data_IF_623156765108
#
_entry.id   IF_623156765108
#
_cell.length_a   1.000
_cell.length_b   1.000
_cell.length_c   1.000
_cell.angle_alpha   90.00
_cell.angle_beta   90.00
_cell.angle_gamma   90.00
#
_symmetry.space_group_name_H-M   'P 1'
#
loop_
_entity.id
_entity.type
_entity.pdbx_description
1 polymer ?
#
# COMPACT_ATOMS: atom_id res chain seq x y z
N UNK A 1 20.55 -19.90 -4.99
CA UNK A 1 19.03 -20.30 -4.36
C UNK A 1 18.90 -19.59 -3.40
N UNK A 2 17.50 -19.18 -3.32
CA UNK A 2 17.30 -18.13 -1.95
C UNK A 2 16.77 -19.12 -0.29
N UNK A 3 16.71 -20.42 -1.33
CA UNK A 3 16.34 -22.06 -0.14
C UNK A 3 14.98 -21.43 0.73
N UNK A 4 15.30 -22.49 1.52
CA UNK A 4 13.21 -21.74 2.25
C UNK A 4 13.28 -21.16 3.20
N UNK A 5 12.13 -20.63 3.17
CA UNK A 5 11.62 -19.62 4.00
C UNK A 5 11.81 -19.98 5.84
N UNK A 6 12.28 -19.04 6.54
CA UNK A 6 12.54 -19.51 7.75
C UNK A 6 11.61 -18.23 8.65
N UNK A 7 11.74 -17.50 8.05
CA UNK A 7 11.00 -16.70 8.53
C UNK A 7 10.24 -15.23 8.11
N UNK A 8 9.05 -14.81 7.99
CA UNK A 8 8.68 -13.48 7.55
C UNK A 8 7.56 -12.65 8.49
N UNK A 9 8.29 -11.91 8.55
CA UNK A 9 7.28 -10.60 9.89
C UNK A 9 7.69 -9.34 9.22
N UNK A 10 6.90 -8.00 9.68
CA UNK A 10 6.30 -6.70 9.72
C UNK A 10 7.42 -6.05 10.41
N UNK A 11 8.35 -5.36 9.87
CA UNK A 11 9.41 -4.73 10.54
C UNK A 11 9.41 -3.36 10.99
N UNK A 12 8.54 -2.26 10.35
CA UNK A 12 7.90 -1.11 10.56
C UNK A 12 6.47 -1.12 10.06
N UNK A 13 5.48 0.10 10.82
CA UNK A 13 4.58 0.34 10.45
C UNK A 13 4.40 1.37 10.25
N UNK A 14 3.80 2.56 9.37
CA UNK A 14 4.19 4.21 9.03
C UNK A 14 2.79 4.46 10.06
N UNK A 15 2.50 6.00 10.33
CA UNK A 15 1.53 6.90 11.29
C UNK A 15 0.64 6.22 10.57
N UNK A 16 0.21 5.74 9.16
CA UNK A 16 -0.99 5.00 9.28
C UNK A 16 -1.61 3.88 9.43
N UNK A 17 -0.40 3.22 9.64
CA UNK A 17 -0.65 2.11 10.49
C UNK A 17 -0.73 0.47 9.28
N UNK A 18 0.28 1.60 8.04
CA UNK A 18 0.15 0.42 6.51
C UNK A 18 1.91 0.28 7.01
N UNK A 19 2.63 -1.01 6.56
CA UNK A 19 3.60 -1.66 6.80
C UNK A 19 4.72 -0.94 6.03
N UNK A 20 5.32 -0.60 6.08
CA UNK A 20 6.60 -0.09 5.85
C UNK A 20 7.50 -0.30 4.59
N UNK A 21 8.15 -1.98 5.51
CA UNK A 21 8.88 -2.82 5.01
C UNK A 21 8.11 -4.32 5.81
N UNK A 22 8.71 -5.75 4.65
CA UNK A 22 8.37 -7.07 5.27
C UNK A 22 9.91 -7.58 5.24
N UNK A 23 10.51 -8.23 6.47
CA UNK A 23 11.12 -9.12 6.50
C UNK A 23 11.02 -10.71 6.00
N UNK A 24 12.21 -10.87 5.33
CA UNK A 24 11.87 -12.36 4.46
C UNK A 24 13.52 -12.63 5.03
N UNK A 25 13.28 -13.83 6.14
CA UNK A 25 14.66 -15.02 6.39
C UNK A 25 14.49 -16.24 5.76
N UNK A 26 15.49 -16.56 4.92
CA UNK A 26 15.52 -17.74 4.30
C UNK A 26 17.10 -18.45 4.22
N UNK A 27 17.29 -20.07 4.09
CA UNK A 27 18.41 -20.35 4.41
C UNK A 27 19.47 -19.74 3.32
N UNK A 28 19.36 -18.95 2.18
CA UNK A 28 20.44 -18.06 1.34
C UNK A 28 20.71 -16.36 2.09
N UNK A 29 19.74 -15.91 3.37
CA UNK A 29 19.82 -14.83 3.85
C UNK A 29 18.75 -14.07 4.36
N UNK A 30 18.73 -12.92 4.99
CA UNK A 30 17.86 -11.88 5.49
C UNK A 30 17.67 -10.63 4.43
N UNK A 31 16.24 -10.31 4.12
CA UNK A 31 15.46 -9.49 2.62
C UNK A 31 15.10 -8.64 3.35
N UNK A 32 15.26 -7.36 3.33
CA UNK A 32 13.74 -6.19 3.39
C UNK A 32 12.96 -6.27 2.33
N UNK A 33 11.71 -5.46 2.25
CA UNK A 33 11.01 -5.34 1.14
C UNK A 33 10.21 -4.77 1.60
N UNK A 34 10.45 -3.49 0.82
CA UNK A 34 9.73 -1.96 0.89
C UNK A 34 8.61 -2.01 0.60
N UNK A 35 7.74 -1.31 1.49
CA UNK A 35 6.63 -0.54 0.64
C UNK A 35 6.09 -1.71 -0.38
N UNK A 36 5.10 -1.07 -1.64
CA UNK A 36 4.09 -1.16 -2.36
C UNK A 36 4.87 -2.50 -3.33
N UNK A 37 6.10 -3.16 -3.07
CA UNK A 37 6.52 -4.22 -3.54
C UNK A 37 6.16 -4.77 -2.91
N UNK A 38 5.83 -5.27 -1.52
CA UNK A 38 5.58 -6.92 -0.86
C UNK A 38 4.15 -7.57 -1.25
N UNK A 39 3.40 -6.20 -1.84
CA UNK A 39 2.10 -7.05 -2.45
C UNK A 39 2.21 -7.45 -3.71
N UNK A 40 3.46 -7.41 -4.60
CA UNK A 40 3.91 -8.23 -5.52
C UNK A 40 4.21 -9.74 -5.28
N UNK A 41 5.09 -9.06 -3.75
CA UNK A 41 5.90 -10.60 -3.04
C UNK A 41 4.46 -11.66 -3.01
N UNK A 42 3.89 -11.28 -2.08
CA UNK A 42 2.70 -11.80 -1.33
C UNK A 42 1.29 -11.86 -2.25
N UNK A 43 0.99 -12.41 -3.11
CA UNK A 43 -0.11 -12.47 -4.52
C UNK A 43 -1.30 -13.08 -3.68
N UNK A 44 -2.26 -12.77 -3.50
CA UNK A 44 -3.47 -13.42 -3.25
C UNK A 44 -3.51 -14.70 -3.69
N UNK A 45 -3.91 -15.75 -3.16
CA UNK A 45 -4.32 -17.26 -3.56
C UNK A 45 -5.26 -17.56 -4.73
N UNK A 46 -6.42 -16.84 -3.91
CA UNK A 46 -7.80 -17.03 -4.31
C UNK A 46 -7.82 -15.97 -6.16
N UNK A 47 -7.38 -15.44 -6.17
CA UNK A 47 -7.53 -15.07 -8.11
C UNK A 47 -5.79 -14.05 -8.44
N UNK A 48 -4.69 -14.76 -8.05
CA UNK A 48 -3.52 -14.08 -8.33
C UNK A 48 -3.20 -12.76 -8.20
N UNK A 49 -4.37 -11.76 -7.91
CA UNK A 49 -4.19 -10.44 -8.04
C UNK A 49 -2.73 -10.12 -6.50
N UNK A 50 -1.95 -8.74 -6.92
CA UNK A 50 -1.45 -8.26 -5.70
C UNK A 50 -2.46 -8.16 -4.44
N UNK A 51 -1.82 -7.93 -3.18
CA UNK A 51 -2.18 -7.67 -2.10
C UNK A 51 -2.89 -6.51 -1.85
N UNK A 52 -4.16 -6.29 -1.65
CA UNK A 52 -4.93 -5.15 -1.99
C UNK A 52 -4.05 -3.68 -1.07
N UNK A 53 -3.09 -3.63 -0.42
CA UNK A 53 -2.68 -2.73 0.55
C UNK A 53 -1.55 -3.19 0.80
N UNK A 54 -0.77 -2.19 1.65
CA UNK A 54 0.17 -2.41 2.96
C UNK A 54 -0.70 -2.82 4.50
N UNK A 55 -1.73 -2.23 4.25
CA UNK A 55 -2.26 -2.67 5.72
C UNK A 55 -2.64 -3.79 5.65
N UNK A 56 -1.83 -4.73 6.43
CA UNK A 56 -2.32 -6.07 6.83
C UNK A 56 -1.29 -6.18 8.11
N UNK A 57 -1.91 -7.40 8.20
CA UNK A 57 -1.09 -7.79 9.41
C UNK A 57 -0.61 -9.75 9.38
N UNK A 58 0.20 -10.23 9.90
CA UNK A 58 0.78 -11.87 9.68
C UNK A 58 0.29 -12.40 11.17
N UNK A 59 -0.19 -13.63 10.33
CA UNK A 59 -0.15 -15.24 11.06
C UNK A 59 0.72 -16.17 10.47
N UNK A 60 1.79 -16.42 11.58
CA UNK A 60 2.84 -17.52 10.91
C UNK A 60 2.64 -18.55 11.38
N UNK A 61 2.59 -19.73 10.45
CA UNK A 61 2.65 -21.14 11.32
C UNK A 61 3.75 -21.93 11.03
N UNK A 62 4.93 -22.65 11.62
CA UNK A 62 6.03 -23.08 11.51
C UNK A 62 6.54 -24.55 11.71
N UNK A 63 6.82 -25.14 11.06
CA UNK A 63 7.42 -26.50 11.54
C UNK A 63 8.42 -26.76 10.70
N UNK A 64 8.96 -27.69 11.67
CA UNK A 64 10.74 -28.00 11.68
C UNK A 64 11.46 -26.75 11.34
N UNK A 65 11.30 -25.58 11.83
CA UNK A 65 11.92 -24.31 11.16
C UNK A 65 11.61 -23.44 9.99
N UNK A 66 11.11 -24.13 9.97
CA UNK A 66 10.64 -23.43 8.46
C UNK A 66 9.07 -23.12 8.49
N UNK A 67 8.86 -22.04 7.65
CA UNK A 67 7.23 -21.28 7.02
C UNK A 67 6.68 -22.31 6.50
N UNK A 68 5.55 -23.00 7.18
CA UNK A 68 4.03 -23.92 6.68
C UNK A 68 2.99 -23.22 5.99
N UNK A 69 2.54 -21.80 6.56
CA UNK A 69 1.99 -21.07 6.27
C UNK A 69 1.61 -19.34 6.88
N UNK A 70 1.33 -18.80 6.17
CA UNK A 70 1.29 -17.37 5.90
C UNK A 70 -0.14 -16.80 5.58
N UNK A 71 -1.26 -16.54 6.94
CA UNK A 71 -2.39 -16.17 6.88
C UNK A 71 -2.04 -14.05 6.95
N UNK A 72 -2.55 -13.69 5.69
CA UNK A 72 -2.68 -12.54 5.72
C UNK A 72 -4.38 -11.70 6.09
N UNK A 73 -4.47 -10.95 6.73
CA UNK A 73 -5.58 -10.41 7.07
C UNK A 73 -5.35 -8.66 6.86
N UNK A 74 -5.87 -8.01 6.51
CA UNK A 74 -5.69 -6.66 6.17
C UNK A 74 -7.11 -5.78 5.86
N UNK A 75 -7.08 -4.35 5.38
CA UNK A 75 -7.81 -3.53 4.60
C UNK A 75 -7.28 -2.61 4.28
N UNK A 76 -7.98 -1.78 3.28
CA UNK A 76 -8.11 -1.20 2.00
C UNK A 76 -7.41 -1.33 1.11
N UNK A 77 -7.46 -0.68 0.00
CA UNK A 77 -7.17 -0.68 -1.63
C UNK A 77 -6.48 0.21 -1.79
N UNK A 78 -5.40 0.18 -2.73
CA UNK A 78 -4.60 0.92 -3.43
C UNK A 78 -3.56 1.22 -2.28
N UNK A 79 -2.10 1.57 -3.26
CA UNK A 79 -1.55 2.40 -2.32
C UNK A 79 -1.66 3.35 -1.25
N UNK A 80 -2.43 4.16 -1.27
CA UNK A 80 -3.29 5.34 -0.46
C UNK A 80 -2.11 6.21 -0.57
N UNK A 81 -1.95 6.81 -0.86
CA UNK A 81 -1.22 8.32 -1.00
C UNK A 81 -2.24 8.95 -2.16
N UNK A 82 -2.58 10.33 -1.28
CA UNK A 82 -3.35 11.34 -2.19
C UNK A 82 -4.69 11.03 -1.71
N UNK A 83 -5.59 11.21 -3.14
CA UNK A 83 -7.09 10.80 -2.86
C UNK A 83 -7.74 9.71 -2.76
N UNK A 84 -8.31 9.29 -1.52
CA UNK A 84 -9.06 8.22 -1.20
C UNK A 84 -10.67 8.14 -2.04
N UNK A 85 -10.86 7.70 -3.28
CA UNK A 85 -11.77 7.47 -3.89
C UNK A 85 -13.16 7.34 -2.86
N UNK A 86 -13.64 6.14 -2.33
CA UNK A 86 -14.73 6.07 -1.68
C UNK A 86 -14.61 7.08 -0.14
N UNK A 87 -13.64 8.10 0.27
CA UNK A 87 -13.89 9.02 1.00
C UNK A 87 -14.00 10.31 0.32
N UNK A 88 -13.82 10.38 -1.17
CA UNK A 88 -14.46 11.71 -2.16
C UNK A 88 -16.00 11.97 -1.84
N UNK A 89 -16.41 10.37 -2.50
CA UNK A 89 -17.79 9.66 -3.04
C UNK A 89 -18.53 10.32 -1.59
N UNK A 90 -17.83 9.63 -0.58
CA UNK A 90 -18.94 10.29 0.84
C UNK A 90 -18.70 11.34 1.18
N UNK A 91 -17.84 12.70 0.42
CA UNK A 91 -17.53 13.76 0.79
C UNK A 91 -18.75 14.47 -0.21
N UNK A 92 -18.66 13.86 -0.87
CA UNK A 92 -19.49 14.32 -2.78
C UNK A 92 -21.36 14.40 -2.54
N UNK A 93 -21.50 13.14 -1.47
CA UNK A 93 -22.97 12.87 -1.32
C UNK A 93 -23.21 13.64 0.20
N UNK A 94 -22.19 14.43 0.75
CA UNK A 94 -22.47 15.00 1.89
C UNK A 94 -22.90 16.45 1.31
N UNK A 95 -22.76 16.72 0.54
CA UNK A 95 -22.87 17.87 -0.41
C UNK A 95 -21.37 18.67 -1.03
N UNK A 96 -20.38 17.86 -0.42
CA UNK A 96 -19.27 19.01 -0.66
C UNK A 96 -19.09 18.98 -2.42
N UNK A 97 -18.18 20.27 -2.93
CA UNK A 97 -18.11 20.49 -4.19
C UNK A 97 -16.70 20.07 -4.41
N UNK A 98 -16.30 19.62 -5.94
CA UNK A 98 -14.69 18.96 -5.94
C UNK A 98 -13.85 19.92 -5.61
N UNK A 99 -14.09 21.50 -5.27
CA UNK A 99 -12.59 21.80 -5.24
C UNK A 99 -12.74 21.95 -3.46
N UNK A 100 -13.49 21.55 -2.50
CA UNK A 100 -13.39 21.29 -1.18
C UNK A 100 -12.48 20.07 -0.92
N UNK A 101 -13.04 18.81 -2.14
CA UNK A 101 -12.70 17.51 -1.92
C UNK A 101 -10.87 17.44 -2.55
N UNK A 102 -10.91 18.50 -3.34
CA UNK A 102 -9.59 18.02 -3.94
C UNK A 102 -8.31 19.15 -2.70
N UNK A 103 -9.05 20.00 -2.03
CA UNK A 103 -7.93 20.99 -1.55
C UNK A 103 -7.95 19.87 0.17
N UNK A 104 -8.71 18.98 0.74
CA UNK A 104 -8.82 18.30 1.30
C UNK A 104 -7.68 16.90 1.67
N UNK A 105 -7.87 16.89 -0.02
CA UNK A 105 -6.45 15.63 -0.33
C UNK A 105 -5.45 16.17 -0.51
N UNK A 106 -5.47 17.21 -1.21
CA UNK A 106 -4.32 18.15 -1.88
C UNK A 106 -4.11 19.40 -0.80
N UNK A 107 -3.64 19.62 0.27
CA UNK A 107 -3.60 21.02 1.06
C UNK A 107 -2.70 21.92 0.30
N UNK A 108 -3.25 22.94 0.03
CA UNK A 108 -1.92 24.26 -0.78
C UNK A 108 -2.55 24.04 -2.43
N UNK A 109 -3.13 22.90 -3.10
CA UNK A 109 -3.21 22.68 -4.38
C UNK A 109 -3.64 24.05 -4.34
N UNK A 110 -3.57 24.57 -6.09
CA UNK A 110 -4.76 25.51 -6.61
C UNK A 110 -5.13 24.67 -8.42
N UNK A 111 -6.32 24.72 -7.99
CA UNK A 111 -7.42 24.55 -9.01
C UNK A 111 -7.11 25.64 -10.59
N UNK A 112 -6.90 25.23 -11.38
CA UNK A 112 -6.46 25.90 -12.76
C UNK A 112 -7.43 24.87 -13.68
N UNK A 113 -7.91 26.10 -15.03
CA UNK A 113 -8.27 25.69 -15.98
C UNK A 113 -6.99 25.33 -17.15
N UNK A 114 -7.07 23.85 -17.79
CA UNK A 114 -5.97 23.74 -18.58
C UNK A 114 -6.03 24.10 -20.03
N UNK A 115 -5.46 25.55 -20.33
CA UNK A 115 -5.37 26.04 -21.49
C UNK A 115 -3.95 25.12 -22.19
N UNK A 116 -4.72 24.39 -23.84
CA UNK A 116 -2.79 23.85 -24.45
C UNK A 116 -2.52 24.92 -25.04
N UNK A 117 -3.19 26.49 -25.08
CA UNK A 117 -2.37 27.13 -25.75
C UNK A 117 -1.03 27.55 -24.71
N UNK A 118 -1.03 27.79 -23.96
CA UNK A 118 -0.08 28.46 -22.54
C UNK A 118 1.03 27.36 -22.78
N UNK A 119 1.65 27.77 -23.25
CA UNK A 119 3.33 27.01 -23.66
C UNK A 119 4.27 27.79 -22.36
N UNK A 120 4.15 26.89 -21.50
CA UNK A 120 5.21 27.30 -20.57
C UNK A 120 6.01 28.25 -20.28
N UNK A 121 5.40 29.39 -19.70
CA UNK A 121 6.41 30.57 -19.07
C UNK A 121 5.93 30.74 -17.68
N UNK A 122 7.21 30.55 -16.62
CA UNK A 122 7.64 30.81 -15.43
C UNK A 122 6.83 30.03 -14.52
N UNK A 123 8.25 28.84 -14.03
CA UNK A 123 7.80 28.87 -12.66
C UNK A 123 9.50 28.27 -12.67
#
# INVERSE_FOLDING_TARGET
>A
SLGRLKNIEIGRRGRTGRVLYTVFETEGGRFEIPGDRVRWVLRRPADGGILRSTWFNLKVKRSGGFVREVQIDGRGFGHGIGMCQWGAMGMAESGRSYEEILKHYYPGVRIGVYDPGARGGDA
#
